data_IF_056156106511
#
_entry.id   IF_056156106511
#
_cell.length_a   1.000
_cell.length_b   1.000
_cell.length_c   1.000
_cell.angle_alpha   90.00
_cell.angle_beta   90.00
_cell.angle_gamma   90.00
#
_symmetry.space_group_name_H-M   'P 1'
#
loop_
_entity.id
_entity.type
_entity.pdbx_description
1 polymer ?
#
# COMPACT_ATOMS: atom_id res chain seq x y z
N UNK A 1 18.43 -12.03 10.45
CA UNK A 1 17.79 -11.66 11.81
C UNK A 1 16.08 -11.53 10.72
N UNK A 2 15.88 -10.85 9.98
CA UNK A 2 14.53 -10.36 8.81
C UNK A 2 14.72 -11.48 7.33
N UNK A 3 16.00 -12.21 7.55
CA UNK A 3 16.21 -13.42 6.37
C UNK A 3 14.93 -14.31 6.15
N UNK A 4 14.95 -14.82 4.96
CA UNK A 4 14.04 -16.28 4.38
C UNK A 4 13.60 -17.14 5.48
N UNK A 5 14.89 -17.71 6.30
CA UNK A 5 15.24 -18.82 6.63
C UNK A 5 14.55 -18.35 8.45
N UNK A 6 14.48 -17.20 8.84
CA UNK A 6 14.10 -16.85 10.35
C UNK A 6 13.02 -16.90 10.31
N UNK A 7 12.23 -17.27 11.94
CA UNK A 7 10.72 -17.96 12.55
C UNK A 7 10.38 -16.36 11.97
N UNK A 8 8.90 -16.62 12.29
CA UNK A 8 7.60 -15.52 11.76
C UNK A 8 7.64 -14.62 13.15
N UNK A 9 7.92 -15.21 14.28
CA UNK A 9 8.16 -14.45 15.85
C UNK A 9 9.40 -13.57 15.18
N UNK A 10 10.56 -13.77 15.27
CA UNK A 10 11.38 -12.97 15.13
C UNK A 10 11.69 -11.85 14.28
N UNK A 11 10.72 -12.10 13.12
CA UNK A 11 10.40 -11.10 11.91
C UNK A 11 9.53 -10.27 12.21
N UNK A 12 8.61 -10.46 13.21
CA UNK A 12 7.52 -9.79 14.03
C UNK A 12 8.40 -8.86 15.24
N UNK A 13 8.75 -9.43 15.83
CA UNK A 13 9.97 -8.65 17.01
C UNK A 13 10.83 -7.92 16.20
N UNK A 14 11.66 -8.46 15.28
CA UNK A 14 12.30 -7.49 14.89
C UNK A 14 11.41 -6.06 14.11
N UNK A 15 10.55 -6.37 13.39
CA UNK A 15 9.81 -5.00 12.52
C UNK A 15 9.34 -4.16 13.69
N UNK A 16 8.76 -4.98 14.91
CA UNK A 16 8.12 -4.05 15.67
C UNK A 16 9.10 -3.27 16.65
N UNK A 17 10.83 -3.92 16.58
CA UNK A 17 11.54 -3.04 17.27
C UNK A 17 12.22 -2.09 16.60
N UNK A 18 12.46 -2.23 15.02
CA UNK A 18 12.64 -0.82 14.33
C UNK A 18 11.89 -0.14 13.87
N UNK A 19 9.88 -0.15 14.30
CA UNK A 19 9.31 0.51 14.33
C UNK A 19 9.23 1.58 15.59
N UNK A 20 9.40 0.71 16.94
CA UNK A 20 9.64 1.82 17.84
C UNK A 20 10.85 2.49 17.56
N UNK A 21 11.97 2.06 17.48
CA UNK A 21 13.33 3.42 16.56
C UNK A 21 12.71 3.87 15.54
N UNK A 22 12.11 4.10 14.77
CA UNK A 22 11.60 5.30 13.89
C UNK A 22 10.55 5.97 14.50
N UNK A 23 9.66 5.52 15.30
CA UNK A 23 8.64 6.62 16.64
C UNK A 23 9.70 7.08 16.86
N UNK A 24 10.84 6.59 17.74
CA UNK A 24 11.82 7.20 19.09
C UNK A 24 12.09 8.98 18.29
N UNK A 25 13.04 9.36 17.25
CA UNK A 25 13.01 10.49 16.88
C UNK A 25 13.34 10.19 15.25
N UNK A 26 13.87 11.26 14.78
CA UNK A 26 13.47 11.25 13.47
C UNK A 26 15.05 10.80 12.93
N UNK A 27 16.11 11.88 13.89
CA UNK A 27 17.45 11.02 13.65
C UNK A 27 17.58 9.29 13.19
N UNK A 28 16.49 8.86 14.91
CA UNK A 28 16.85 7.27 14.45
C UNK A 28 16.55 6.62 13.41
N UNK A 29 14.99 7.70 13.00
CA UNK A 29 14.33 7.07 11.81
C UNK A 29 15.07 6.81 10.02
N UNK A 30 15.86 8.30 10.34
CA UNK A 30 17.05 8.40 9.24
C UNK A 30 17.83 7.36 9.28
N UNK A 31 18.66 6.73 10.75
CA UNK A 31 19.44 5.89 10.57
C UNK A 31 19.24 4.57 10.24
N UNK A 32 17.78 4.05 11.00
CA UNK A 32 17.15 2.80 10.76
C UNK A 32 16.73 3.11 8.54
N UNK A 33 16.43 4.07 8.09
CA UNK A 33 16.02 4.03 7.00
C UNK A 33 17.62 3.99 6.11
N UNK A 34 18.59 4.29 6.53
CA UNK A 34 19.57 4.02 5.59
C UNK A 34 20.48 2.55 5.51
N UNK A 35 19.92 1.84 6.97
CA UNK A 35 20.34 0.44 6.83
C UNK A 35 19.71 0.00 5.61
N UNK A 36 18.65 0.32 4.96
CA UNK A 36 18.35 -0.37 3.63
C UNK A 36 18.18 -1.21 3.24
N UNK A 37 16.69 -1.98 3.83
CA UNK A 37 16.37 -3.40 3.54
C UNK A 37 16.64 -4.22 2.10
N UNK A 38 17.03 -4.90 1.98
CA UNK A 38 17.31 -5.52 0.34
C UNK A 38 15.87 -6.00 -0.03
N UNK A 39 16.56 -5.50 -1.49
CA UNK A 39 14.87 -5.59 -2.05
C UNK A 39 14.35 -7.08 -2.46
N UNK A 40 14.59 -8.03 -2.28
CA UNK A 40 14.58 -9.46 -1.88
C UNK A 40 13.40 -9.61 -0.21
N UNK A 41 14.05 -9.03 0.30
CA UNK A 41 13.64 -9.17 1.94
C UNK A 41 12.08 -8.48 2.03
N UNK A 42 11.93 -7.45 1.28
CA UNK A 42 11.22 -6.17 1.65
C UNK A 42 9.90 -7.18 0.45
N UNK A 43 10.34 -7.55 -0.76
CA UNK A 43 9.41 -8.37 -1.50
C UNK A 43 8.74 -9.64 -0.71
N UNK A 44 10.36 -10.66 0.22
CA UNK A 44 9.09 -11.48 0.79
C UNK A 44 8.57 -11.37 2.24
N UNK A 45 8.52 -9.89 3.04
CA UNK A 45 8.35 -9.34 4.33
C UNK A 45 6.21 -8.61 3.27
N UNK A 46 6.69 -8.18 2.15
CA UNK A 46 5.94 -7.87 1.71
C UNK A 46 4.44 -8.94 1.23
N UNK A 47 4.63 -10.15 0.73
CA UNK A 47 4.01 -10.68 0.21
C UNK A 47 3.56 -12.66 1.24
N UNK A 48 4.22 -12.22 2.46
CA UNK A 48 3.97 -13.08 3.18
C UNK A 48 3.00 -13.18 3.57
N UNK A 49 1.88 -14.21 3.53
CA UNK A 49 0.96 -14.98 3.76
C UNK A 49 0.25 -14.44 5.03
N UNK A 50 -0.56 -14.10 4.81
CA UNK A 50 -1.80 -13.92 6.24
C UNK A 50 -2.20 -15.21 6.91
N UNK A 51 -1.13 -15.63 7.63
CA UNK A 51 -1.61 -17.04 8.34
C UNK A 51 -2.75 -16.70 9.73
N UNK A 52 -3.17 -18.05 9.84
CA UNK A 52 -4.71 -17.97 10.70
C UNK A 52 -4.73 -16.96 11.66
N UNK A 53 -3.23 -15.82 12.29
CA UNK A 53 -3.43 -15.01 13.23
C UNK A 53 -3.92 -13.14 12.37
N UNK A 54 -4.25 -12.61 13.06
CA UNK A 54 -4.34 -10.95 12.55
C UNK A 54 -3.07 -10.58 12.72
N UNK A 55 -2.27 -11.21 13.08
CA UNK A 55 -0.70 -10.30 13.66
C UNK A 55 0.15 -10.90 12.41
N UNK A 56 0.06 -10.87 11.61
CA UNK A 56 0.54 -11.18 10.09
C UNK A 56 2.50 -10.25 10.36
N UNK A 57 3.30 -11.13 9.84
CA UNK A 57 4.68 -10.31 9.84
C UNK A 57 4.40 -8.71 8.79
N UNK A 58 3.56 -9.11 7.32
CA UNK A 58 3.00 -8.40 6.49
C UNK A 58 2.29 -7.23 7.22
N UNK A 59 1.69 -7.35 7.85
CA UNK A 59 0.96 -5.87 8.76
C UNK A 59 2.19 -5.30 9.95
N UNK A 60 3.32 -6.28 9.97
CA UNK A 60 3.85 -5.42 11.07
C UNK A 60 4.89 -4.89 10.14
N UNK A 61 4.92 -5.42 8.74
CA UNK A 61 6.08 -4.46 8.21
C UNK A 61 5.58 -3.70 7.52
N UNK A 62 3.58 -3.56 7.37
CA UNK A 62 3.20 -1.75 7.07
C UNK A 62 3.16 -1.33 8.07
N UNK A 63 3.09 -1.71 8.98
CA UNK A 63 3.05 -0.74 9.89
C UNK A 63 4.57 -0.14 10.42
N UNK A 64 5.61 -0.94 10.26
CA UNK A 64 6.85 -0.28 10.21
C UNK A 64 7.29 0.57 8.99
N UNK A 65 6.44 0.78 7.87
CA UNK A 65 6.70 1.61 6.76
C UNK A 65 5.40 2.89 7.01
N UNK A 66 4.70 2.65 7.65
CA UNK A 66 3.76 3.62 8.46
C UNK A 66 4.67 4.55 9.17
N UNK A 67 5.25 3.98 10.34
CA UNK A 67 5.74 4.57 11.28
C UNK A 67 6.90 5.84 10.64
N UNK A 68 7.66 5.86 9.56
CA UNK A 68 8.13 7.10 9.16
C UNK A 68 7.19 8.46 9.16
N UNK A 69 5.69 8.02 8.50
CA UNK A 69 4.95 9.68 8.81
C UNK A 69 4.78 9.97 9.83
N UNK A 70 5.17 9.14 11.12
CA UNK A 70 4.70 9.93 12.74
C UNK A 70 4.95 11.35 12.75
N UNK A 71 6.48 11.29 12.21
CA UNK A 71 6.86 12.84 13.03
C UNK A 71 6.96 14.29 12.02
N UNK A 72 5.79 13.75 10.86
CA UNK A 72 5.51 15.03 10.26
C UNK A 72 7.01 15.60 9.43
N UNK A 73 7.76 15.00 9.54
CA UNK A 73 9.49 15.18 9.26
C UNK A 73 9.18 14.94 7.25
N UNK A 74 9.03 16.42 6.83
CA UNK A 74 8.94 16.05 4.91
C UNK A 74 9.98 15.88 4.47
N UNK A 75 11.36 15.95 5.01
CA UNK A 75 12.72 15.31 4.59
C UNK A 75 12.84 14.02 4.81
N UNK A 76 12.45 13.46 6.10
CA UNK A 76 12.40 12.08 6.24
C UNK A 76 11.29 11.16 5.33
N UNK A 77 10.20 11.66 5.29
CA UNK A 77 8.87 11.15 4.02
C UNK A 77 9.58 11.00 2.23
N UNK A 78 10.33 12.39 2.62
CA UNK A 78 11.43 12.28 1.10
C UNK A 78 11.61 11.19 0.48
N UNK A 79 13.03 11.12 1.93
CA UNK A 79 14.15 9.86 2.18
C UNK A 79 13.56 8.67 1.86
N UNK A 80 12.28 7.93 2.23
CA UNK A 80 11.54 7.38 2.57
C UNK A 80 11.10 7.12 0.97
N UNK A 81 10.08 7.52 0.42
CA UNK A 81 9.71 7.49 -0.92
C UNK A 81 10.51 7.49 -1.87
N UNK A 82 12.12 7.46 -1.84
CA UNK A 82 12.93 7.59 -2.55
C UNK A 82 14.01 5.71 -1.99
N UNK A 83 13.70 5.86 -0.73
CA UNK A 83 14.21 4.48 -0.24
C UNK A 83 13.42 3.08 -0.92
N UNK A 84 14.34 2.93 -1.75
CA UNK A 84 14.30 1.55 -2.42
C UNK A 84 13.25 0.73 -3.07
N UNK A 85 11.79 1.79 -3.46
CA UNK A 85 10.59 1.49 -4.17
C UNK A 85 10.19 0.89 -2.52
N UNK A 86 10.66 0.82 -1.25
CA UNK A 86 9.96 0.28 0.37
C UNK A 86 8.44 0.41 -0.12
N UNK A 87 8.01 1.86 -0.47
CA UNK A 87 6.06 2.28 -0.59
C UNK A 87 5.72 1.57 -1.32
N UNK A 88 6.27 1.97 -3.00
CA UNK A 88 5.73 0.58 -4.06
C UNK A 88 5.37 -0.60 -3.95
N UNK A 89 6.44 -1.23 -2.92
CA UNK A 89 6.76 -2.90 -2.74
C UNK A 89 5.45 -3.04 -1.93
N UNK A 90 5.15 -2.79 -0.58
CA UNK A 90 3.66 -2.79 -0.12
C UNK A 90 2.46 -3.03 -1.25
N UNK A 91 2.88 -1.61 -1.60
CA UNK A 91 1.44 -1.44 -2.84
C UNK A 91 1.24 -2.58 -3.98
N UNK A 92 2.26 -3.08 -4.71
CA UNK A 92 2.74 -4.19 -5.29
C UNK A 92 2.29 -5.39 -5.26
N UNK A 93 2.88 -5.62 -4.08
CA UNK A 93 2.47 -7.38 -3.14
C UNK A 93 0.80 -7.55 -2.92
N UNK A 94 -0.11 -6.05 -3.15
CA UNK A 94 -1.65 -5.84 -3.17
C UNK A 94 -2.06 -5.64 -2.18
N UNK A 95 -3.24 -5.32 -1.28
CA UNK A 95 -4.02 -4.84 -0.19
C UNK A 95 -5.54 -5.77 -0.31
N UNK A 96 -5.42 -6.48 -1.07
CA UNK A 96 -6.84 -6.86 -1.20
C UNK A 96 -7.11 -7.92 0.11
N UNK A 97 -5.82 -8.61 0.90
CA UNK A 97 -5.90 -9.22 1.85
C UNK A 97 -5.87 -8.84 2.92
N UNK A 98 -5.47 -7.40 3.50
CA UNK A 98 -5.04 -6.93 4.77
C UNK A 98 -6.11 -6.87 5.56
N UNK A 99 -6.19 -6.46 6.54
CA UNK A 99 -6.83 -5.87 7.41
C UNK A 99 -7.57 -4.17 7.50
N UNK A 100 -8.84 -4.15 7.57
CA UNK A 100 -10.02 -2.76 6.90
C UNK A 100 -8.89 -2.13 8.08
N UNK A 101 -8.60 -1.86 9.38
CA UNK A 101 -8.17 -0.73 9.56
C UNK A 101 -6.91 -0.21 9.56
N UNK A 102 -6.15 -1.30 8.74
CA UNK A 102 -4.37 -0.81 8.72
C UNK A 102 -4.75 -0.38 7.32
N UNK A 103 -5.34 -0.61 6.43
CA UNK A 103 -5.90 -0.36 4.79
C UNK A 103 -6.63 0.94 5.10
N UNK A 104 -7.27 1.15 5.71
CA UNK A 104 -7.73 2.54 5.96
C UNK A 104 -6.58 3.55 6.48
N UNK A 105 -5.66 3.42 7.52
CA UNK A 105 -4.71 3.96 8.44
C UNK A 105 -3.67 4.43 6.58
N UNK A 106 -3.19 3.47 6.42
CA UNK A 106 -2.18 3.41 5.20
C UNK A 106 -3.03 4.48 3.77
N UNK A 107 -4.06 3.97 3.47
CA UNK A 107 -4.64 5.19 2.31
C UNK A 107 -4.95 6.84 3.01
N UNK A 108 -5.16 6.56 4.16
CA UNK A 108 -5.54 7.74 4.45
C UNK A 108 -4.39 8.84 4.75
N UNK A 109 -2.97 8.00 5.08
CA UNK A 109 -1.69 8.61 5.08
C UNK A 109 -1.13 8.92 3.62
N UNK A 110 -1.08 7.92 2.81
CA UNK A 110 -0.95 8.38 1.55
C UNK A 110 -1.60 9.26 0.87
N UNK A 111 -2.58 9.31 1.37
CA UNK A 111 -3.53 10.72 0.59
C UNK A 111 -3.04 12.28 1.24
N UNK A 112 -2.80 11.76 2.52
CA UNK A 112 -2.59 13.15 3.44
C UNK A 112 -1.33 13.60 3.38
N UNK A 113 -0.61 12.60 3.57
CA UNK A 113 1.40 13.21 3.42
C UNK A 113 1.81 12.99 2.41
N UNK A 114 1.60 12.33 1.48
CA UNK A 114 2.00 12.16 0.36
C UNK A 114 1.29 12.86 -1.08
N UNK A 115 0.09 12.45 -1.38
CA UNK A 115 -0.61 12.96 -2.49
C UNK A 115 -1.12 14.55 -2.15
N UNK A 116 -1.71 14.85 -1.12
CA UNK A 116 -2.42 16.30 -0.99
C UNK A 116 -1.15 17.39 -0.62
N UNK A 117 -0.07 16.92 0.03
CA UNK A 117 1.39 17.43 0.55
C UNK A 117 2.09 18.38 -0.94
N UNK A 118 1.88 19.44 -1.09
CA UNK A 118 2.45 20.28 -1.68
C UNK A 118 4.06 20.52 -1.81
N UNK A 119 4.78 20.03 -0.60
CA UNK A 119 6.48 19.90 -0.79
C UNK A 119 6.88 19.08 -1.53
N UNK A 120 5.69 18.01 -1.64
CA UNK A 120 6.39 16.68 -2.81
C UNK A 120 6.05 16.68 -4.19
N UNK A 121 6.66 16.88 -4.96
CA UNK A 121 6.94 16.96 -6.25
C UNK A 121 6.06 16.32 -7.11
N UNK A 122 5.10 16.93 -8.11
CA UNK A 122 4.38 15.92 -8.91
C UNK A 122 5.37 15.00 -9.69
N UNK A 123 6.24 15.23 -10.04
CA UNK A 123 7.61 14.28 -10.59
C UNK A 123 7.49 12.98 -9.81
N UNK A 124 7.86 13.41 -8.50
CA UNK A 124 8.15 12.36 -7.47
C UNK A 124 6.78 11.36 -7.72
N UNK A 125 5.91 11.90 -7.22
CA UNK A 125 4.39 11.75 -7.39
C UNK A 125 4.33 10.54 -8.43
N UNK A 126 4.48 11.46 -9.57
CA UNK A 126 4.06 10.14 -10.68
C UNK A 126 5.23 9.11 -10.69
N UNK A 127 6.27 9.11 -10.21
CA UNK A 127 7.40 7.82 -10.17
C UNK A 127 6.82 6.71 -8.94
N UNK A 128 6.56 7.23 -8.18
CA UNK A 128 5.53 6.59 -7.03
C UNK A 128 4.63 6.03 -7.36
N UNK A 129 3.34 6.58 -8.23
CA UNK A 129 2.06 5.91 -8.76
C UNK A 129 2.00 5.82 -10.12
N UNK A 130 3.32 5.06 -10.54
CA UNK A 130 2.86 4.93 -11.85
C UNK A 130 1.73 3.83 -12.46
N UNK A 131 2.07 3.49 -13.71
CA UNK A 131 0.64 2.33 -14.04
C UNK A 131 0.61 1.59 -13.32
N UNK A 132 1.84 0.48 -12.93
CA UNK A 132 1.59 -0.53 -12.23
C UNK A 132 0.92 -0.66 -10.70
N UNK A 133 1.39 0.65 -10.06
CA UNK A 133 0.98 0.77 -8.54
C UNK A 133 -0.76 1.52 -8.78
N UNK A 134 -0.98 2.29 -9.76
CA UNK A 134 -2.02 2.65 -10.36
C UNK A 134 -2.89 1.64 -10.48
N UNK A 135 -2.96 0.25 -11.12
CA UNK A 135 -3.45 -1.01 -11.29
C UNK A 135 -3.70 -2.07 -10.11
N UNK A 136 -2.73 -1.89 -9.50
CA UNK A 136 -2.96 -2.47 -8.14
C UNK A 136 -3.69 -1.50 -6.90
N UNK A 137 -3.66 -0.40 -6.66
CA UNK A 137 -4.87 -0.01 -6.22
C UNK A 137 -5.89 0.01 -6.38
N UNK A 138 -5.88 -0.22 -8.10
CA UNK A 138 -7.93 -0.23 -8.23
C UNK A 138 -8.23 -1.96 -8.13
N UNK A 139 -7.26 -3.02 -8.41
CA UNK A 139 -7.71 -4.00 -7.59
C UNK A 139 -7.74 -4.40 -6.48
N UNK A 140 -7.76 -3.47 -5.30
CA UNK A 140 -7.82 -3.14 -4.19
C UNK A 140 -9.29 -2.78 -4.21
N UNK A 141 -9.97 -2.24 -4.79
CA UNK A 141 -11.78 -2.37 -4.92
C UNK A 141 -12.66 -3.33 -5.23
N UNK A 142 -11.45 -4.80 -5.08
CA UNK A 142 -12.06 -5.79 -5.04
C UNK A 142 -11.22 -6.72 -3.59
N UNK A 143 -11.20 -6.02 -2.89
CA UNK A 143 -11.19 -6.17 -1.42
C UNK A 143 -12.11 -7.17 -0.66
N UNK A 144 -11.21 -8.49 -0.15
CA UNK A 144 -12.09 -9.37 0.45
C UNK A 144 -11.69 -10.01 1.68
N UNK A 145 -10.92 -9.00 2.33
CA UNK A 145 -9.95 -9.00 3.61
C UNK A 145 -8.94 -10.29 3.65
N UNK A 146 -8.97 -10.74 5.39
CA UNK A 146 -7.65 -10.99 5.39
C UNK A 146 -8.57 -12.89 5.38
N UNK A 147 -7.58 -13.72 4.35
CA UNK A 147 -8.31 -15.06 4.30
C UNK A 147 -7.21 -15.76 5.17
N UNK A 148 -7.72 -16.18 5.84
CA UNK A 148 -7.00 -17.16 7.39
C UNK A 148 -7.24 -18.24 6.75
N UNK A 149 -6.29 -19.17 5.29
CA UNK A 149 -5.94 -20.61 5.56
C UNK A 149 -5.69 -21.32 6.84
N UNK A 150 -6.60 -22.52 7.27
CA UNK A 150 -6.68 -22.99 8.42
C UNK A 150 -5.53 -24.17 7.61
N UNK A 151 -4.72 -24.32 8.37
CA UNK A 151 -3.78 -25.86 7.91
C UNK A 151 -4.70 -26.80 9.28
N UNK A 152 -5.34 -27.23 8.20
CA UNK A 152 -5.81 -28.61 8.52
C UNK A 152 -4.90 -29.44 10.15
N UNK A 153 -5.29 -29.68 11.21
CA UNK A 153 -4.94 -30.44 12.18
C UNK A 153 -5.83 -32.03 11.70
N UNK A 154 -5.19 -33.30 11.80
CA UNK A 154 -5.50 -34.11 11.46
C UNK A 154 -7.41 -34.41 11.54
N UNK A 155 -7.45 -35.59 10.72
CA UNK A 155 -8.55 -36.44 10.61
C UNK A 155 -9.55 -36.40 11.42
N UNK A 156 -10.73 -35.68 11.40
CA UNK A 156 -11.94 -35.92 12.49
C UNK A 156 -12.92 -35.61 12.66
N UNK A 157 -13.22 -34.15 11.95
CA UNK A 157 -14.51 -33.68 12.46
C UNK A 157 -14.22 -32.37 11.04
N UNK A 158 -16.11 -32.38 10.36
CA UNK A 158 -16.43 -32.10 9.11
C UNK A 158 -15.30 -30.52 9.25
N UNK A 159 -14.77 -29.90 8.22
CA UNK A 159 -14.90 -28.08 7.98
C UNK A 159 -15.93 -27.70 8.47
N UNK A 160 -15.95 -27.30 9.87
CA UNK A 160 -17.01 -25.71 9.85
C UNK A 160 -15.91 -24.64 9.45
N UNK A 161 -16.15 -24.00 8.59
CA UNK A 161 -15.52 -23.03 7.57
C UNK A 161 -16.07 -21.95 8.38
N UNK A 162 -15.78 -21.68 9.23
CA UNK A 162 -15.76 -20.15 10.01
C UNK A 162 -14.84 -19.13 9.25
N UNK A 163 -14.76 -19.10 8.08
CA UNK A 163 -14.50 -17.72 7.21
C UNK A 163 -14.80 -16.47 7.86
N UNK A 164 -14.16 -15.80 8.44
CA UNK A 164 -14.44 -14.37 8.33
C UNK A 164 -15.18 -13.98 8.04
N UNK A 165 -16.35 -13.43 8.29
CA UNK A 165 -17.77 -13.02 7.19
C UNK A 165 -16.99 -12.05 6.78
N UNK A 166 -16.32 -10.93 6.10
CA UNK A 166 -16.17 -9.46 6.00
C UNK A 166 -17.65 -8.56 5.92
N UNK A 167 -17.18 -7.92 6.88
CA UNK A 167 -18.84 -7.29 7.21
C UNK A 167 -18.53 -6.07 6.12
N UNK A 168 -20.43 -5.93 5.47
CA UNK A 168 -20.06 -5.06 3.98
C UNK A 168 -19.87 -3.61 4.81
N UNK A 169 -19.90 -3.60 5.85
CA UNK A 169 -19.17 -1.92 6.23
C UNK A 169 -18.14 -1.76 5.79
N UNK A 170 -17.37 -2.74 6.68
CA UNK A 170 -15.93 -2.68 6.00
C UNK A 170 -15.36 -2.91 4.82
N UNK A 171 -16.11 -3.64 3.78
CA UNK A 171 -15.86 -3.41 2.49
C UNK A 171 -15.91 -1.90 2.25
N UNK A 172 -17.15 -1.39 1.89
CA UNK A 172 -17.60 -0.29 1.92
C UNK A 172 -16.40 1.12 1.86
N UNK A 173 -16.08 0.56 3.61
CA UNK A 173 -15.17 1.73 3.84
C UNK A 173 -13.47 1.64 3.18
N UNK A 174 -13.29 0.43 3.31
CA UNK A 174 -12.12 0.81 2.43
C UNK A 174 -12.25 0.90 0.91
N UNK A 175 -13.40 0.82 0.34
CA UNK A 175 -13.65 1.46 -1.12
C UNK A 175 -13.71 2.65 -0.61
N UNK A 176 -14.48 3.47 0.08
CA UNK A 176 -14.48 4.60 0.22
C UNK A 176 -12.81 5.27 0.27
N UNK A 177 -12.10 5.05 1.32
CA UNK A 177 -10.85 5.51 1.39
C UNK A 177 -9.82 5.34 -0.34
N UNK A 178 -10.08 4.57 -0.38
CA UNK A 178 -9.66 4.24 -2.32
C UNK A 178 -10.29 4.94 -2.83
N UNK A 179 -11.23 5.58 -2.99
CA UNK A 179 -12.17 6.32 -3.65
C UNK A 179 -11.60 7.50 -3.30
N UNK A 180 -11.23 7.99 -2.52
CA UNK A 180 -11.40 9.57 -2.10
C UNK A 180 -9.53 9.66 -2.80
N UNK A 181 -8.85 8.79 -2.39
CA UNK A 181 -7.58 9.37 -2.60
C UNK A 181 -7.40 8.84 -4.08
N UNK A 182 -7.81 7.90 -4.96
CA UNK A 182 -8.22 7.60 -6.80
C UNK A 182 -8.49 9.26 -7.41
N UNK A 183 -9.56 9.69 -6.69
CA UNK A 183 -10.21 11.11 -6.80
C UNK A 183 -8.59 11.90 -7.08
N UNK A 184 -8.31 12.30 -5.49
CA UNK A 184 -7.17 12.93 -5.80
C UNK A 184 -6.18 13.00 -6.83
N UNK A 185 -5.94 11.78 -6.69
CA UNK A 185 -4.60 11.24 -7.51
C UNK A 185 -4.92 11.85 -9.23
N UNK A 186 -5.92 11.09 -9.74
CA UNK A 186 -6.50 11.28 -10.82
C UNK A 186 -7.22 12.08 -11.85
N UNK A 187 -7.71 13.20 -10.73
CA UNK A 187 -8.62 14.49 -11.27
C UNK A 187 -8.10 15.77 -10.78
N UNK A 188 -7.15 15.67 -9.79
CA UNK A 188 -6.78 17.22 -9.44
C UNK A 188 -4.96 17.24 -9.46
N UNK A 189 -5.26 18.22 -10.95
CA UNK A 189 -4.17 19.05 -11.84
C UNK A 189 -2.95 19.68 -10.70
N UNK A 190 -3.72 20.07 -9.78
CA UNK A 190 -2.45 20.98 -8.77
C UNK A 190 -1.90 19.59 -7.98
N UNK A 191 -2.08 18.39 -7.36
CA UNK A 191 -1.76 17.84 -6.21
C UNK A 191 -0.89 16.41 -6.99
N UNK A 192 -2.14 15.95 -7.24
CA UNK A 192 -2.52 14.59 -7.95
C UNK A 192 -1.16 14.50 -9.23
N UNK A 193 -1.42 13.19 -10.02
CA UNK A 193 -0.60 13.04 -11.06
C UNK A 193 -1.34 12.99 -12.53
N UNK A 194 -1.99 13.31 -12.60
CA UNK A 194 -3.16 14.27 -13.60
C UNK A 194 -2.51 15.65 -13.78
N UNK A 195 -1.77 15.73 -15.01
CA UNK A 195 -1.39 17.24 -15.58
C UNK A 195 -1.59 17.44 -17.26
N UNK A 196 -2.64 18.87 -16.93
CA UNK A 196 -2.24 19.30 -18.43
C UNK A 196 -1.03 20.18 -18.69
N UNK A 197 -0.44 19.52 -20.06
CA UNK A 197 0.95 20.28 -20.10
C UNK A 197 -0.17 21.65 -21.15
N UNK A 198 -0.04 22.64 -21.42
CA UNK A 198 -0.12 24.12 -21.77
C UNK A 198 0.78 24.09 -22.88
N UNK A 199 2.46 23.73 -23.13
CA UNK A 199 2.92 23.73 -23.96
C UNK A 199 2.66 22.76 -25.20
N UNK A 200 2.38 21.77 -24.91
CA UNK A 200 2.34 20.93 -26.01
C UNK A 200 0.71 20.99 -26.23
N UNK A 201 -0.03 21.15 -27.48
CA UNK A 201 -1.16 21.80 -27.72
C UNK A 201 -2.19 21.17 -27.17
N UNK A 202 -3.69 20.85 -26.98
CA UNK A 202 -4.48 20.25 -26.85
C UNK A 202 -5.06 19.37 -28.19
N UNK A 203 -3.92 18.81 -28.45
CA UNK A 203 -4.50 17.73 -29.61
C UNK A 203 -4.60 16.40 -29.12
N UNK A 204 -5.26 15.47 -30.02
CA UNK A 204 -5.86 14.28 -29.66
C UNK A 204 -4.61 13.21 -28.65
N UNK A 205 -3.11 13.80 -29.45
CA UNK A 205 -2.39 12.88 -28.92
C UNK A 205 -1.20 13.14 -27.64
N UNK A 206 -2.08 14.10 -26.70
CA UNK A 206 -1.49 14.93 -25.63
C UNK A 206 -2.08 14.76 -24.32
N UNK A 207 -2.81 13.67 -24.64
CA UNK A 207 -3.21 12.55 -23.14
C UNK A 207 -1.98 12.72 -21.64
N UNK A 208 -2.54 12.42 -20.73
CA UNK A 208 -1.64 11.99 -19.90
C UNK A 208 -1.72 11.08 -19.88
N UNK A 209 -0.28 10.30 -20.51
CA UNK A 209 -0.28 8.91 -20.81
C UNK A 209 -0.22 8.20 -19.32
N UNK A 210 -0.04 8.35 -18.30
CA UNK A 210 -0.50 7.61 -17.01
C UNK A 210 -2.22 7.48 -16.75
N UNK A 211 -3.02 8.80 -16.65
CA UNK A 211 -3.89 7.92 -16.35
C UNK A 211 -4.92 7.51 -17.43
N UNK A 212 -4.23 7.69 -18.64
CA UNK A 212 -4.95 7.13 -19.94
C UNK A 212 -4.69 5.80 -19.72
N UNK A 213 -2.66 5.50 -19.78
CA UNK A 213 -2.92 3.66 -19.79
C UNK A 213 -3.90 3.21 -18.56
N UNK A 214 -3.88 3.83 -17.43
CA UNK A 214 -4.57 3.22 -16.19
C UNK A 214 -6.18 2.60 -16.58
N UNK A 215 -6.56 3.97 -17.04
CA UNK A 215 -8.04 3.80 -17.77
C UNK A 215 -8.58 2.54 -18.95
N UNK A 216 -7.93 2.82 -19.82
CA UNK A 216 -6.93 1.41 -20.83
C UNK A 216 -7.20 0.34 -20.66
N UNK A 217 -5.99 0.04 -18.97
CA UNK A 217 -6.39 -1.15 -18.56
C UNK A 217 -7.46 -1.54 -18.00
N UNK A 218 -8.20 -0.69 -17.61
CA UNK A 218 -9.71 -0.63 -16.68
C UNK A 218 -10.60 -1.37 -17.21
N UNK A 219 -10.41 -2.20 -18.67
CA UNK A 219 -11.11 -2.49 -19.71
C UNK A 219 -12.01 -3.74 -19.06
N UNK A 220 -11.46 -4.58 -18.13
CA UNK A 220 -11.42 -6.13 -17.51
C UNK A 220 -12.77 -5.18 -16.04
N UNK A 221 -12.67 -4.24 -15.74
CA UNK A 221 -13.06 -3.75 -14.18
C UNK A 221 -14.70 -3.29 -14.17
N UNK A 222 -15.35 -2.60 -15.57
CA UNK A 222 -16.42 -1.82 -15.58
C UNK A 222 -17.33 -2.80 -15.94
N UNK A 223 -17.04 -4.21 -16.56
CA UNK A 223 -17.81 -5.29 -17.07
C UNK A 223 -18.74 -5.59 -15.56
N UNK A 224 -18.53 -5.01 -14.32
CA UNK A 224 -19.49 -5.54 -13.23
C UNK A 224 -20.85 -5.16 -13.53
N UNK A 225 -21.78 -5.97 -13.82
CA UNK A 225 -22.99 -5.55 -14.25
C UNK A 225 -23.62 -4.57 -13.29
N UNK A 226 -23.88 -3.65 -14.33
CA UNK A 226 -25.25 -2.59 -14.44
C UNK A 226 -26.60 -3.93 -15.04
N UNK A 227 -26.82 -4.73 -13.76
CA UNK A 227 -27.99 -5.08 -13.42
C UNK A 227 -29.10 -4.68 -12.54
#
# INVERSE_FOLDING_TARGET
MLASSSSQVNKKTVLEMLTAMVMLSVQLAREVLSLSLREVTMNELAKQPINSEPDSVRAHFMRYVLSYFYHDNIHLVKQLLENRNLLQCLILAGLTNDEAPLIKVFLSTLKEKVVENITIMKTMKRKIFNTKIMMKLLEAYTWTGPNFQKKSGKKGDGPKVKCNKVREEDKEEVAGYLHQLMIVLCTNHKLGVAFVDPTIGLDEKNYNDLVFSVIRSMDPYWNIGLV
#
